data_IF_891993898580
#
_entry.id   IF_891993898580
#
_cell.length_a   1.000
_cell.length_b   1.000
_cell.length_c   1.000
_cell.angle_alpha   90.00
_cell.angle_beta   90.00
_cell.angle_gamma   90.00
#
_symmetry.space_group_name_H-M   'P 1'
#
loop_
_entity.id
_entity.type
_entity.pdbx_description
1 polymer ?
#
# COMPACT_ATOMS: atom_id res chain seq x y z
N UNK A 1 -25.11 5.13 16.72
CA UNK A 1 -26.21 4.89 15.69
C UNK A 1 -25.37 5.38 14.48
N UNK A 2 -25.04 4.46 13.41
CA UNK A 2 -24.78 4.84 12.04
C UNK A 2 -26.05 5.03 10.93
N UNK A 3 -25.36 6.21 10.56
CA UNK A 3 -26.74 6.67 9.23
C UNK A 3 -27.09 5.60 8.32
N UNK A 4 -28.33 5.39 8.01
CA UNK A 4 -29.09 4.51 7.27
C UNK A 4 -28.79 5.31 6.16
N UNK A 5 -28.23 4.83 5.07
CA UNK A 5 -28.48 5.30 3.51
C UNK A 5 -28.69 4.48 2.76
N UNK A 6 -29.39 4.86 1.92
CA UNK A 6 -30.37 4.71 0.79
C UNK A 6 -29.76 3.25 -0.55
N UNK A 7 -30.01 2.51 -1.04
CA UNK A 7 -29.84 1.81 -1.84
C UNK A 7 -29.28 2.65 -3.22
N UNK A 8 -29.77 3.69 -3.16
CA UNK A 8 -29.34 4.29 -4.47
C UNK A 8 -28.03 5.68 -3.82
N UNK A 9 -27.64 5.95 -2.70
CA UNK A 9 -26.45 6.34 -2.46
C UNK A 9 -25.56 5.18 -2.33
N UNK A 10 -25.98 4.09 -1.87
CA UNK A 10 -24.69 3.31 -1.54
C UNK A 10 -24.37 3.34 -2.96
N UNK A 11 -24.90 3.37 -4.27
CA UNK A 11 -24.01 2.51 -5.74
C UNK A 11 -23.91 3.82 -5.87
N UNK A 12 -24.01 5.48 -5.90
CA UNK A 12 -23.61 6.51 -6.08
C UNK A 12 -21.74 6.28 -5.30
N UNK A 13 -22.01 5.91 -3.78
CA UNK A 13 -20.51 5.84 -3.27
C UNK A 13 -19.37 4.89 -3.62
N UNK A 14 -19.99 3.85 -4.60
CA UNK A 14 -19.38 3.18 -5.69
C UNK A 14 -18.63 3.55 -6.60
N UNK A 15 -19.00 4.45 -7.20
CA UNK A 15 -18.80 4.86 -8.44
C UNK A 15 -17.10 5.51 -7.97
N UNK A 16 -16.23 5.33 -9.36
CA UNK A 16 -14.96 5.32 -9.07
C UNK A 16 -14.66 7.11 -9.16
N UNK A 17 -13.41 7.20 -8.77
CA UNK A 17 -13.36 8.46 -9.09
C UNK A 17 -13.15 8.80 -10.47
N UNK A 18 -13.79 10.10 -11.21
CA UNK A 18 -13.32 10.53 -12.88
C UNK A 18 -12.21 11.16 -13.17
N UNK A 19 -11.42 11.65 -11.50
CA UNK A 19 -10.45 12.44 -11.58
C UNK A 19 -8.70 11.55 -11.45
N UNK A 20 -7.78 11.92 -11.20
CA UNK A 20 -6.82 11.65 -11.25
C UNK A 20 -7.08 11.62 -9.88
N UNK A 21 -6.13 10.52 -9.18
CA UNK A 21 -6.12 10.29 -7.39
C UNK A 21 -4.63 10.35 -7.20
N UNK A 22 -4.79 11.29 -6.71
CA UNK A 22 -3.29 11.64 -5.77
C UNK A 22 -3.16 10.44 -4.38
N UNK A 23 -2.61 9.94 -4.25
CA UNK A 23 -2.42 8.20 -3.23
C UNK A 23 -0.92 8.40 -2.90
N UNK A 24 -1.04 7.54 -1.75
CA UNK A 24 0.15 6.24 -1.11
C UNK A 24 -0.32 5.07 -1.20
N UNK A 25 1.04 4.53 -1.25
CA UNK A 25 0.63 3.24 -1.41
C UNK A 25 1.41 2.17 0.13
N UNK A 26 0.48 1.33 0.84
CA UNK A 26 0.69 1.12 1.54
C UNK A 26 0.60 -0.45 1.40
N UNK A 27 1.71 -1.19 1.47
CA UNK A 27 1.75 -2.51 0.71
C UNK A 27 2.57 -3.73 1.28
N UNK A 28 2.71 -5.27 1.05
CA UNK A 28 4.26 -6.25 1.55
C UNK A 28 4.35 -6.97 0.71
N UNK A 29 4.66 -6.17 -0.47
CA UNK A 29 5.42 -6.89 -1.58
C UNK A 29 6.29 -8.03 -1.66
N UNK A 30 6.64 -8.44 -0.27
CA UNK A 30 7.47 -9.42 -0.50
C UNK A 30 6.68 -10.41 0.24
N UNK A 31 5.37 -10.38 0.43
CA UNK A 31 4.56 -11.33 1.23
C UNK A 31 3.46 -11.77 -0.11
N UNK A 32 2.99 -11.21 -1.17
CA UNK A 32 2.50 -11.88 -1.81
C UNK A 32 2.79 -10.82 -3.32
N UNK A 33 2.65 -11.71 -4.68
CA UNK A 33 3.09 -11.11 -5.33
C UNK A 33 2.19 -10.39 -6.34
N UNK A 34 1.16 -10.00 -5.75
CA UNK A 34 0.26 -9.32 -6.47
C UNK A 34 0.27 -7.99 -6.10
N UNK A 35 1.22 -7.66 -5.03
CA UNK A 35 1.03 -6.65 -4.75
C UNK A 35 2.53 -5.66 -5.14
N UNK A 36 3.56 -6.46 -6.01
CA UNK A 36 4.28 -6.18 -6.75
C UNK A 36 4.04 -5.33 -8.22
N UNK A 37 3.00 -6.32 -9.07
CA UNK A 37 2.17 -5.91 -9.80
C UNK A 37 1.04 -4.67 -9.46
N UNK A 38 0.40 -4.23 -8.10
CA UNK A 38 -0.19 -3.11 -8.20
C UNK A 38 0.69 -1.98 -7.96
N UNK A 39 2.43 -2.32 -7.91
CA UNK A 39 2.88 -0.60 -7.16
C UNK A 39 3.07 -0.92 -8.80
N UNK A 40 3.86 -1.88 -9.97
CA UNK A 40 3.17 -1.28 -11.19
C UNK A 40 2.71 -1.01 -11.53
N UNK A 41 2.01 -1.44 -12.33
CA UNK A 41 0.51 -1.16 -12.44
C UNK A 41 -0.26 0.66 -12.00
N UNK A 42 0.18 0.69 -10.70
CA UNK A 42 0.30 2.20 -10.11
C UNK A 42 0.52 3.09 -10.89
N UNK A 43 1.97 2.73 -10.71
CA UNK A 43 2.95 3.63 -11.43
C UNK A 43 2.94 4.07 -13.09
N UNK A 44 2.55 3.07 -13.65
CA UNK A 44 2.06 2.50 -15.43
C UNK A 44 0.85 3.49 -15.53
N UNK A 45 0.36 3.83 -15.04
CA UNK A 45 -1.17 4.80 -15.00
C UNK A 45 -1.23 6.24 -14.47
N UNK A 46 -0.14 6.77 -14.83
CA UNK A 46 0.24 8.11 -14.64
C UNK A 46 -1.13 9.21 -15.02
N UNK A 47 -1.91 8.93 -15.73
CA UNK A 47 -3.36 9.59 -16.66
C UNK A 47 -4.38 9.38 -15.45
N UNK A 48 -4.28 8.43 -14.75
CA UNK A 48 -5.20 8.12 -13.83
C UNK A 48 -4.57 8.10 -12.43
N UNK A 49 -3.50 7.79 -12.16
CA UNK A 49 -2.90 7.87 -10.74
C UNK A 49 -1.47 8.75 -10.52
N UNK A 50 -1.80 9.58 -9.01
CA UNK A 50 -0.56 10.57 -8.94
C UNK A 50 0.07 9.97 -7.44
N UNK A 51 0.71 8.79 -7.63
CA UNK A 51 1.82 8.28 -6.58
C UNK A 51 2.56 9.16 -5.48
N UNK A 52 2.07 9.40 -4.58
CA UNK A 52 3.00 10.28 -3.55
C UNK A 52 4.38 9.70 -2.95
N UNK A 53 4.42 7.91 -2.20
CA UNK A 53 5.01 7.38 -1.99
C UNK A 53 4.67 6.06 -1.35
N UNK A 54 5.49 5.05 -1.50
CA UNK A 54 5.02 3.60 -1.28
C UNK A 54 5.78 3.37 0.42
N UNK A 55 4.86 3.10 0.99
CA UNK A 55 5.20 2.40 2.73
C UNK A 55 4.86 0.92 2.66
N UNK A 56 5.88 0.23 2.78
CA UNK A 56 6.27 -1.23 3.41
C UNK A 56 5.35 -1.62 4.53
N UNK A 57 4.78 -2.48 4.35
CA UNK A 57 3.79 -2.81 5.54
C UNK A 57 4.61 -3.75 6.04
N UNK A 58 4.25 -3.74 7.40
CA UNK A 58 4.86 -5.61 8.41
C UNK A 58 4.07 -6.65 7.83
N UNK A 59 4.44 -7.93 7.98
CA UNK A 59 4.09 -9.17 8.13
C UNK A 59 4.54 -10.42 8.35
N UNK A 60 3.95 -11.11 9.31
CA UNK A 60 4.46 -12.57 10.05
C UNK A 60 4.08 -13.68 9.40
N UNK A 61 5.22 -14.79 8.89
CA UNK A 61 4.95 -15.81 8.62
C UNK A 61 6.22 -16.93 8.33
N UNK A 62 6.50 -18.17 7.80
CA UNK A 62 7.45 -19.02 7.90
C UNK A 62 8.34 -18.19 7.22
N UNK A 63 7.65 -17.40 6.03
CA UNK A 63 8.26 -16.62 4.96
C UNK A 63 9.67 -15.49 5.74
N UNK A 64 9.30 -14.79 6.78
CA UNK A 64 9.87 -13.63 7.83
C UNK A 64 10.11 -13.65 8.96
N UNK A 65 10.01 -15.62 8.95
CA UNK A 65 10.22 -16.39 10.38
C UNK A 65 9.93 -16.00 11.49
N UNK A 66 8.35 -15.07 11.47
CA UNK A 66 7.48 -14.56 12.27
C UNK A 66 7.70 -13.62 12.94
N UNK A 67 8.30 -12.68 12.44
CA UNK A 67 8.73 -11.71 12.76
C UNK A 67 8.64 -10.24 12.00
N UNK A 68 7.66 -9.08 11.95
CA UNK A 68 6.67 -8.32 11.70
C UNK A 68 7.67 -7.45 10.65
N UNK A 69 8.78 -7.21 11.87
CA UNK A 69 10.22 -6.12 11.23
C UNK A 69 11.06 -6.46 10.49
N UNK A 70 10.80 -7.50 10.43
CA UNK A 70 11.86 -8.75 9.52
C UNK A 70 10.77 -8.99 8.04
N UNK A 71 9.28 -8.47 8.63
CA UNK A 71 8.67 -8.52 7.40
C UNK A 71 8.46 -7.26 6.38
N UNK A 72 8.26 -6.13 7.15
CA UNK A 72 8.01 -4.95 6.64
C UNK A 72 10.15 -4.70 6.19
N UNK A 73 11.20 -4.94 6.42
CA UNK A 73 11.97 -5.02 6.17
C UNK A 73 12.09 -5.52 4.65
N UNK A 74 11.56 -6.24 4.69
CA UNK A 74 11.60 -7.08 2.78
C UNK A 74 10.70 -6.63 2.02
N UNK A 75 9.57 -6.58 2.27
CA UNK A 75 8.87 -5.61 2.01
C UNK A 75 9.31 -4.10 1.09
N UNK A 76 10.08 -3.69 1.95
CA UNK A 76 10.57 -2.20 1.72
C UNK A 76 11.75 -2.64 0.86
N UNK A 77 12.29 -4.01 1.01
CA UNK A 77 13.51 -4.09 -0.05
C UNK A 77 13.01 -4.53 -1.30
N UNK A 78 11.66 -5.13 -1.53
CA UNK A 78 11.42 -5.50 -2.74
C UNK A 78 10.61 -4.59 -3.49
N UNK A 79 10.10 -3.65 -2.58
CA UNK A 79 9.49 -2.48 -3.18
C UNK A 79 10.44 -1.34 -4.01
N UNK A 80 11.40 -1.25 -3.62
CA UNK A 80 12.62 -0.67 -4.10
C UNK A 80 13.47 -1.52 -5.31
N UNK A 81 13.51 -2.63 -5.38
CA UNK A 81 13.57 -3.38 -6.42
C UNK A 81 12.65 -3.61 -8.03
N UNK A 82 11.34 -3.61 -7.39
CA UNK A 82 10.63 -3.05 -8.03
C UNK A 82 10.66 -1.66 -9.20
N UNK A 83 10.62 -0.64 -8.12
CA UNK A 83 11.14 0.77 -8.78
C UNK A 83 12.49 0.69 -9.69
N UNK A 84 13.88 0.46 -9.02
CA UNK A 84 14.82 0.21 -9.51
C UNK A 84 14.53 -0.14 -11.44
N UNK A 85 13.78 -1.59 -11.38
CA UNK A 85 13.31 -2.44 -12.06
C UNK A 85 12.96 -1.49 -13.43
N UNK A 86 11.91 -0.54 -12.83
CA UNK A 86 11.43 0.68 -13.70
C UNK A 86 11.67 1.90 -14.34
N UNK A 87 13.56 2.31 -13.90
CA UNK A 87 13.76 3.27 -13.71
C UNK A 87 14.74 3.81 -15.57
N UNK A 88 14.21 2.74 -16.20
CA UNK A 88 14.67 2.45 -17.84
C UNK A 88 13.37 3.26 -18.56
N UNK A 89 12.26 3.50 -18.10
CA UNK A 89 10.95 3.69 -18.53
C UNK A 89 10.86 4.80 -18.69
N UNK A 90 10.19 5.77 -19.84
CA UNK A 90 9.67 7.08 -19.72
C UNK A 90 8.34 7.32 -18.67
N UNK A 91 8.71 7.59 -17.33
CA UNK A 91 7.91 7.72 -16.13
C UNK A 91 8.32 9.32 -15.69
N UNK A 92 7.04 9.64 -14.97
CA UNK A 92 7.04 10.38 -14.22
C UNK A 92 8.05 10.00 -13.26
N UNK A 93 8.48 11.79 -12.33
CA UNK A 93 9.35 10.80 -11.06
C UNK A 93 8.64 9.42 -10.45
N UNK A 94 9.76 8.82 -10.13
CA UNK A 94 9.07 7.50 -9.14
C UNK A 94 8.77 7.91 -7.77
N UNK A 95 8.41 7.55 -6.91
CA UNK A 95 7.38 7.84 -5.16
C UNK A 95 9.19 7.09 -4.80
N UNK A 96 9.30 8.02 -3.70
CA UNK A 96 9.87 7.32 -2.02
C UNK A 96 8.99 5.99 -1.91
N UNK A 97 10.28 5.19 -1.45
CA UNK A 97 9.79 4.13 -0.84
C UNK A 97 10.37 4.58 0.74
N UNK A 98 9.53 4.43 1.65
CA UNK A 98 9.83 4.22 2.96
C UNK A 98 9.49 2.86 4.26
N UNK A 99 9.84 3.00 5.15
CA UNK A 99 9.67 1.75 6.14
C UNK A 99 8.15 2.44 6.66
N UNK A 100 7.15 1.19 7.06
CA UNK A 100 6.10 1.52 7.20
C UNK A 100 6.42 0.99 9.15
N UNK A 101 5.06 0.55 9.83
CA UNK A 101 5.46 0.50 11.20
C UNK A 101 6.70 -1.11 11.35
N UNK A 102 6.88 -0.98 12.48
CA UNK A 102 8.05 -2.65 12.67
C UNK A 102 6.75 -3.48 13.71
N UNK A 103 5.84 -3.44 13.73
CA UNK A 103 4.73 -3.71 14.10
C UNK A 103 3.44 -3.75 14.64
N UNK A 104 2.33 -4.90 14.45
CA UNK A 104 1.08 -4.80 14.47
C UNK A 104 0.51 -3.68 15.60
N UNK A 105 -0.67 -2.96 15.34
CA UNK A 105 -1.01 -2.44 16.77
C UNK A 105 -1.28 -3.24 17.78
N UNK A 106 -0.93 -3.14 19.04
CA UNK A 106 -1.43 -4.13 20.35
C UNK A 106 -2.87 -3.60 20.72
N UNK A 107 -2.97 -4.33 21.97
CA UNK A 107 -4.41 -3.69 22.94
C UNK A 107 -4.25 -2.82 23.16
N UNK A 108 -2.66 -2.48 23.69
CA UNK A 108 -2.32 -1.30 24.38
C UNK A 108 -2.24 0.00 23.74
N UNK A 109 -1.93 -0.04 22.74
CA UNK A 109 -1.72 1.15 20.97
C UNK A 109 -3.08 1.68 21.38
N UNK A 110 -4.18 0.60 20.90
CA UNK A 110 -5.10 0.99 20.60
C UNK A 110 -5.93 1.94 21.57
N UNK A 111 -5.60 1.96 22.93
CA UNK A 111 -6.42 2.45 23.84
C UNK A 111 -7.79 1.79 24.16
N UNK A 112 -8.02 0.73 23.90
CA UNK A 112 -8.95 -0.02 24.37
C UNK A 112 -8.69 -0.29 25.65
N UNK A 113 -9.05 0.15 27.01
CA UNK A 113 -9.36 -0.64 28.25
C UNK A 113 -10.80 -1.18 28.74
N UNK A 114 -10.50 -2.67 28.37
CA UNK A 114 -11.76 -3.41 28.81
C UNK A 114 -12.16 -3.64 29.90
#
# INVERSE_FOLDING_TARGET
>A
MYPEISQVERLQLLEPPQRKVTMVLDTDPYNEIDDQFAIVYALLSPERLEVKAIYAAPFANARSGDDERRGMERSYEVAKEVLEKLRGLELPRLPAVFRGSERWISEDDAGFKG
#
